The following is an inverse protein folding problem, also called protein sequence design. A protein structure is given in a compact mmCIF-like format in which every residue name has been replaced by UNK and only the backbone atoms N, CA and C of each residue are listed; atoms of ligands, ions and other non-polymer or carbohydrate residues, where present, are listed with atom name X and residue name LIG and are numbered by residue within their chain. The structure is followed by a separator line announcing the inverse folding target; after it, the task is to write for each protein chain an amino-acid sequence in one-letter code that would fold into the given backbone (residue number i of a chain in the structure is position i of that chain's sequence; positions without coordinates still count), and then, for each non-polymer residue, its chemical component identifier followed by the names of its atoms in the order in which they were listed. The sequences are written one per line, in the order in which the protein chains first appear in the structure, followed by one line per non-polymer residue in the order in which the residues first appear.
data_IF_530917775195
#
_entry.id   IF_530917775195
#
_cell.length_a   1.000
_cell.length_b   1.000
_cell.length_c   1.000
_cell.angle_alpha   90.00
_cell.angle_beta   90.00
_cell.angle_gamma   90.00
#
_symmetry.space_group_name_H-M   'P 1'
#
loop_
_entity.id
_entity.type
_entity.pdbx_description
1 polymer ?
#
# COMPACT_ATOMS: atom_id res chain seq x y z
N UNK A 1 -26.53 17.09 17.39
CA UNK A 1 -26.92 18.33 16.72
C UNK A 1 -26.02 19.16 15.41
N UNK A 2 -26.88 18.97 14.00
CA UNK A 2 -26.61 19.54 13.28
C UNK A 2 -25.96 21.35 12.66
N UNK A 3 -25.89 21.94 14.24
CA UNK A 3 -25.90 23.17 14.19
C UNK A 3 -24.21 23.76 15.04
N UNK A 4 -24.14 24.80 14.65
CA UNK A 4 -22.25 25.12 15.68
C UNK A 4 -22.87 26.15 16.57
N UNK A 5 -22.49 25.95 17.43
CA UNK A 5 -22.62 27.24 18.99
C UNK A 5 -22.30 28.28 18.12
N UNK A 6 -23.08 29.51 17.92
CA UNK A 6 -22.76 31.01 18.06
C UNK A 6 -22.08 31.54 19.06
N UNK A 7 -20.56 32.31 18.60
CA UNK A 7 -20.15 33.51 19.30
C UNK A 7 -20.53 34.57 19.51
N UNK A 8 -20.25 35.17 20.40
CA UNK A 8 -20.35 36.62 20.04
C UNK A 8 -18.90 37.09 19.78
N UNK A 9 -18.33 37.16 18.76
CA UNK A 9 -17.55 37.87 18.99
C UNK A 9 -17.42 39.19 18.35
N UNK A 10 -16.40 39.96 17.72
CA UNK A 10 -16.33 41.46 17.20
C UNK A 10 -17.23 41.11 16.34
N UNK A 11 -17.46 40.56 15.32
CA UNK A 11 -18.23 40.89 14.37
C UNK A 11 -19.80 40.41 14.31
N UNK A 12 -19.97 39.76 15.37
CA UNK A 12 -21.39 39.84 15.89
C UNK A 12 -22.23 40.43 16.79
N UNK A 13 -21.20 41.37 17.41
CA UNK A 13 -21.70 42.32 18.61
C UNK A 13 -21.03 43.49 17.46
N UNK A 14 -20.31 44.08 17.08
CA UNK A 14 -20.88 45.17 15.92
C UNK A 14 -22.49 44.93 15.18
N UNK A 15 -22.43 43.79 14.65
CA UNK A 15 -23.73 43.42 13.86
C UNK A 15 -25.17 43.73 14.78
N UNK A 16 -24.83 43.09 16.02
CA UNK A 16 -26.15 43.52 17.20
C UNK A 16 -26.06 45.12 17.38
N UNK A 17 -25.18 45.66 17.40
CA UNK A 17 -25.33 47.11 17.57
C UNK A 17 -25.77 47.90 16.74
N UNK A 18 -25.57 47.55 15.27
CA UNK A 18 -26.32 48.00 13.83
C UNK A 18 -27.77 47.89 13.76
N UNK A 19 -28.45 47.17 14.59
CA UNK A 19 -29.80 46.44 14.60
C UNK A 19 -30.07 46.83 15.83
N UNK A 20 -29.44 47.71 16.64
CA UNK A 20 -29.88 48.31 17.96
C UNK A 20 -29.66 47.78 19.32
N UNK A 21 -29.14 46.24 19.38
CA UNK A 21 -28.72 45.16 20.40
C UNK A 21 -27.32 45.50 20.85
N UNK A 22 -27.23 44.72 21.94
CA UNK A 22 -26.01 44.00 22.13
C UNK A 22 -26.14 42.62 23.09
N UNK A 23 -25.38 41.93 23.69
CA UNK A 23 -25.09 40.50 24.08
C UNK A 23 -25.81 40.30 24.84
N UNK A 24 -26.27 41.47 25.90
CA UNK A 24 -27.54 40.56 26.72
C UNK A 24 -28.96 41.35 26.39
N UNK A 25 -29.09 41.45 25.17
CA UNK A 25 -30.15 42.06 24.68
C UNK A 25 -31.65 40.95 25.00
N UNK A 26 -32.56 40.79 24.87
CA UNK A 26 -33.39 39.87 24.75
C UNK A 26 -34.64 40.28 23.95
N UNK A 27 -34.64 39.76 22.34
CA UNK A 27 -35.30 40.53 21.65
C UNK A 27 -36.60 39.57 22.03
N UNK A 28 -37.89 40.52 21.55
CA UNK A 28 -39.25 40.09 21.44
C UNK A 28 -39.42 38.73 20.57
N UNK A 29 -40.30 37.44 21.08
CA UNK A 29 -40.42 36.06 20.33
C UNK A 29 -41.26 36.49 18.88
N UNK A 30 -40.30 35.71 18.30
CA UNK A 30 -40.22 36.30 16.23
C UNK A 30 -39.62 37.06 15.90
N UNK A 31 -39.43 38.04 16.80
CA UNK A 31 -37.44 38.77 16.12
C UNK A 31 -36.55 38.16 15.93
N UNK A 32 -36.14 38.27 14.37
CA UNK A 32 -35.36 37.69 13.70
C UNK A 32 -33.84 38.91 13.80
N UNK A 33 -33.13 38.57 14.30
CA UNK A 33 -32.00 39.30 14.37
C UNK A 33 -30.56 38.75 13.56
N UNK A 34 -29.87 39.11 13.09
CA UNK A 34 -29.04 39.11 11.99
C UNK A 34 -27.63 39.21 12.68
N UNK A 35 -26.99 37.67 13.10
CA UNK A 35 -25.51 37.71 13.61
C UNK A 35 -24.37 38.08 12.44
N UNK A 36 -24.80 37.33 11.58
CA UNK A 36 -23.89 37.57 10.31
C UNK A 36 -24.40 37.29 9.52
N UNK A 37 -23.53 37.54 8.01
CA UNK A 37 -23.90 38.25 6.42
C UNK A 37 -23.65 37.06 5.82
N UNK A 38 -22.58 35.52 6.47
CA UNK A 38 -22.34 34.27 6.14
C UNK A 38 -23.14 33.33 6.30
N UNK A 39 -23.28 32.23 5.01
CA UNK A 39 -24.06 31.26 5.02
C UNK A 39 -23.17 29.81 5.61
N UNK A 40 -22.00 30.09 6.06
CA UNK A 40 -21.01 29.20 6.32
C UNK A 40 -21.41 28.36 7.70
N UNK A 41 -21.49 26.72 7.85
CA UNK A 41 -22.20 26.10 8.36
C UNK A 41 -21.17 26.20 9.76
N UNK A 42 -19.86 26.65 9.54
CA UNK A 42 -19.57 26.60 10.47
C UNK A 42 -19.40 28.18 11.27
N UNK A 43 -20.24 28.71 11.38
CA UNK A 43 -20.30 30.39 11.78
C UNK A 43 -22.07 30.68 12.28
N UNK A 44 -22.69 29.35 11.70
CA UNK A 44 -24.09 29.06 12.26
C UNK A 44 -25.25 28.93 10.89
N UNK A 45 -24.75 29.23 9.83
CA UNK A 45 -25.62 28.96 8.59
C UNK A 45 -26.32 27.68 8.86
N UNK A 46 -27.28 27.20 7.41
CA UNK A 46 -27.61 26.43 7.25
C UNK A 46 -28.02 25.58 6.13
N UNK A 47 -27.69 24.18 6.05
CA UNK A 47 -28.05 23.86 4.68
C UNK A 47 -29.22 22.76 4.32
N UNK A 48 -29.94 22.91 3.04
CA UNK A 48 -30.82 22.62 2.61
C UNK A 48 -30.80 22.15 1.44
N UNK A 49 -31.05 20.67 1.58
CA UNK A 49 -31.28 19.82 0.38
C UNK A 49 -31.91 20.30 -0.86
N UNK A 50 -31.07 20.67 -1.16
CA UNK A 50 -31.95 20.87 -2.85
C UNK A 50 -31.97 19.68 -4.46
N UNK A 51 -31.00 18.60 -3.76
CA UNK A 51 -30.40 18.16 -4.90
C UNK A 51 -31.80 17.82 -6.15
N UNK A 52 -33.04 17.35 -5.82
CA UNK A 52 -33.94 16.29 -6.80
C UNK A 52 -34.75 17.84 -7.24
N UNK A 53 -34.34 19.08 -6.94
CA UNK A 53 -34.75 20.38 -7.28
C UNK A 53 -33.67 21.45 -8.33
N UNK A 54 -32.74 20.57 -8.43
CA UNK A 54 -31.54 21.93 -9.63
C UNK A 54 -32.10 21.54 -10.90
N UNK A 55 -31.68 23.19 -11.26
CA UNK A 55 -32.47 23.14 -12.58
C UNK A 55 -31.17 22.25 -13.47
N UNK A 56 -31.49 21.97 -14.54
CA UNK A 56 -30.24 20.78 -15.53
C UNK A 56 -29.45 21.60 -15.71
N UNK A 57 -28.93 23.10 -16.37
CA UNK A 57 -27.85 23.65 -16.72
C UNK A 57 -27.31 24.41 -15.33
N UNK A 58 -27.96 24.38 -14.10
CA UNK A 58 -26.82 24.49 -12.73
C UNK A 58 -26.46 23.71 -12.72
N UNK A 59 -27.03 22.54 -12.87
CA UNK A 59 -25.45 21.20 -12.77
C UNK A 59 -24.88 21.26 -13.62
N UNK A 60 -24.76 21.04 -15.07
CA UNK A 60 -24.01 20.93 -16.03
C UNK A 60 -22.61 22.74 -15.95
N UNK A 61 -23.40 23.16 -15.33
CA UNK A 61 -22.24 24.82 -15.27
C UNK A 61 -21.31 24.03 -14.05
N UNK A 62 -22.08 23.37 -12.96
CA UNK A 62 -21.34 22.91 -12.05
C UNK A 62 -20.14 21.90 -12.34
N UNK A 63 -20.79 20.84 -13.05
CA UNK A 63 -20.28 19.66 -14.12
C UNK A 63 -19.16 20.56 -14.73
N UNK A 64 -19.16 21.14 -15.43
CA UNK A 64 -18.09 21.91 -16.61
C UNK A 64 -17.01 22.96 -15.91
N UNK A 65 -17.41 23.16 -14.96
CA UNK A 65 -16.32 23.84 -13.75
C UNK A 65 -15.37 23.03 -13.15
N UNK A 66 -16.06 22.21 -12.53
CA UNK A 66 -15.25 20.74 -12.18
C UNK A 66 -14.00 20.30 -13.15
N UNK A 67 -14.42 20.03 -14.02
CA UNK A 67 -14.08 19.34 -15.81
C UNK A 67 -12.57 20.61 -15.98
N UNK A 68 -13.21 21.79 -16.22
CA UNK A 68 -11.90 22.88 -16.47
C UNK A 68 -10.97 22.71 -15.82
N UNK A 69 -10.99 23.04 -14.32
CA UNK A 69 -10.24 22.48 -12.89
C UNK A 69 -9.50 21.37 -13.26
N UNK A 70 -10.55 20.13 -13.91
CA UNK A 70 -9.06 18.87 -13.94
C UNK A 70 -9.55 18.02 -12.68
N UNK A 71 -10.81 18.24 -11.78
CA UNK A 71 -11.10 17.74 -10.47
C UNK A 71 -12.37 16.81 -11.10
N UNK A 72 -12.41 15.31 -10.72
CA UNK A 72 -12.60 14.36 -10.35
C UNK A 72 -14.11 14.25 -9.07
N UNK A 73 -13.64 15.03 -8.13
CA UNK A 73 -14.07 15.11 -6.67
C UNK A 73 -13.99 16.58 -6.41
N UNK A 74 -14.86 17.57 -6.17
CA UNK A 74 -15.21 18.78 -5.54
C UNK A 74 -16.21 18.79 -5.23
N UNK A 75 -16.01 20.16 -4.25
CA UNK A 75 -17.24 21.19 -4.25
C UNK A 75 -17.10 22.43 -5.27
N UNK A 76 -18.39 22.95 -5.49
CA UNK A 76 -18.74 24.02 -6.77
C UNK A 76 -19.61 24.54 -5.77
N UNK A 77 -19.03 25.89 -5.24
CA UNK A 77 -20.07 27.16 -4.61
C UNK A 77 -20.39 27.59 -5.78
N UNK A 78 -21.91 27.86 -5.62
CA UNK A 78 -22.60 28.60 -7.09
C UNK A 78 -23.48 29.49 -6.24
N UNK A 79 -23.91 30.94 -6.29
CA UNK A 79 -24.55 31.87 -6.01
C UNK A 79 -25.54 32.47 -7.25
N UNK A 80 -26.50 32.18 -6.36
CA UNK A 80 -28.29 32.90 -7.61
C UNK A 80 -29.41 32.48 -6.60
N UNK A 81 -30.11 33.83 -7.52
CA UNK A 81 -31.65 33.82 -6.36
C UNK A 81 -32.39 32.12 -6.07
N UNK A 82 -31.99 32.05 -7.33
CA UNK A 82 -33.41 30.31 -6.98
C UNK A 82 -32.12 28.99 -7.91
N UNK A 83 -32.18 27.93 -7.43
CA UNK A 83 -31.71 26.54 -7.76
C UNK A 83 -32.69 26.56 -9.23
N UNK A 84 -33.78 26.54 -9.14
CA UNK A 84 -34.82 26.00 -10.28
C UNK A 84 -34.72 26.95 -11.59
N UNK A 85 -33.94 27.41 -11.66
CA UNK A 85 -33.49 28.81 -12.85
C UNK A 85 -31.96 28.64 -13.24
N UNK A 86 -31.67 29.07 -14.84
CA UNK A 86 -30.54 28.97 -15.35
C UNK A 86 -30.11 30.08 -14.52
N UNK A 87 -28.51 30.05 -14.23
CA UNK A 87 -27.58 31.10 -13.82
C UNK A 87 -27.34 32.54 -14.64
N UNK A 88 -27.52 32.48 -15.42
CA UNK A 88 -27.39 33.64 -16.56
C UNK A 88 -28.69 34.49 -16.80
N UNK A 89 -30.07 33.73 -16.45
CA UNK A 89 -31.40 34.67 -16.57
C UNK A 89 -31.86 35.42 -15.22
N UNK A 90 -30.30 34.96 -13.83
CA UNK A 90 -30.74 35.40 -12.48
C UNK A 90 -29.46 36.23 -12.38
N UNK A 91 -28.40 36.41 -13.16
CA UNK A 91 -27.01 37.00 -12.79
C UNK A 91 -26.50 36.04 -11.79
N UNK A 92 -26.65 34.45 -12.26
CA UNK A 92 -25.80 33.81 -10.63
C UNK A 92 -24.84 33.36 -11.41
N UNK A 93 -23.94 32.73 -10.66
CA UNK A 93 -22.48 32.38 -11.26
C UNK A 93 -21.94 31.35 -10.28
N UNK A 94 -20.97 30.68 -11.20
CA UNK A 94 -19.76 29.74 -10.15
C UNK A 94 -18.79 30.69 -9.29
N UNK A 95 -18.49 30.98 -8.24
CA UNK A 95 -17.69 31.52 -7.19
C UNK A 95 -16.03 30.48 -7.02
N UNK A 96 -16.48 29.65 -6.80
CA UNK A 96 -15.20 28.22 -6.23
C UNK A 96 -15.37 27.33 -6.43
N UNK A 97 -14.34 26.45 -7.26
CA UNK A 97 -14.16 25.03 -6.96
C UNK A 97 -13.43 24.36 -5.92
N UNK A 98 -13.73 23.53 -5.02
CA UNK A 98 -13.03 23.62 -3.83
C UNK A 98 -12.26 21.83 -3.55
N UNK A 99 -10.96 21.52 -4.30
CA UNK A 99 -10.33 19.65 -4.50
C UNK A 99 -10.79 18.97 -3.09
N UNK A 100 -10.58 20.07 -2.07
CA UNK A 100 -11.11 19.29 -0.75
C UNK A 100 -12.72 19.35 -0.14
N UNK A 101 -13.95 18.94 -0.65
CA UNK A 101 -15.37 19.88 -0.34
C UNK A 101 -15.23 19.22 1.20
N UNK A 102 -16.64 19.85 2.08
CA UNK A 102 -16.96 19.67 3.11
C UNK A 102 -17.83 18.83 3.06
N UNK A 103 -18.27 17.48 3.45
CA UNK A 103 -19.34 16.34 3.45
C UNK A 103 -20.40 16.64 4.35
N UNK A 104 -20.30 16.96 5.37
CA UNK A 104 -21.38 17.09 6.36
C UNK A 104 -22.67 17.76 5.79
N UNK A 105 -22.64 18.65 4.94
CA UNK A 105 -23.96 19.49 4.19
C UNK A 105 -24.63 18.71 3.96
N UNK A 106 -24.09 17.78 3.10
CA UNK A 106 -24.82 16.80 2.10
C UNK A 106 -25.39 15.31 2.64
N UNK A 107 -24.25 14.93 3.66
CA UNK A 107 -24.65 14.37 4.51
C UNK A 107 -26.10 13.86 6.04
N UNK A 108 -25.57 15.09 6.19
CA UNK A 108 -26.37 15.82 7.29
C UNK A 108 -26.96 17.29 6.87
N UNK A 109 -27.83 17.63 5.98
CA UNK A 109 -28.76 19.16 5.97
C UNK A 109 -29.39 19.63 7.03
N UNK A 110 -29.59 20.66 7.36
CA UNK A 110 -30.47 21.09 7.90
C UNK A 110 -32.09 20.90 7.92
N UNK A 111 -31.92 20.41 6.69
CA UNK A 111 -33.52 20.82 6.37
C UNK A 111 -33.26 19.55 4.64
N UNK A 112 -34.18 18.89 4.68
CA UNK A 112 -34.07 17.97 3.53
C UNK A 112 -33.58 16.06 3.99
N UNK A 113 -33.18 15.61 3.08
CA UNK A 113 -32.73 14.38 3.02
C UNK A 113 -30.91 14.54 3.06
N UNK A 114 -30.43 13.76 3.73
CA UNK A 114 -28.67 13.60 3.58
C UNK A 114 -28.68 12.58 2.12
N UNK A 115 -27.78 12.79 2.00
CA UNK A 115 -27.76 12.14 0.50
C UNK A 115 -26.02 11.67 0.49
N UNK A 116 -26.16 10.54 0.36
CA UNK A 116 -25.11 9.65 0.64
C UNK A 116 -23.75 9.38 -0.53
N UNK A 117 -23.22 11.00 -0.51
CA UNK A 117 -22.34 11.70 -1.61
C UNK A 117 -21.14 11.00 -1.25
N UNK A 118 -20.47 10.51 -0.07
CA UNK A 118 -19.44 9.15 0.12
C UNK A 118 -19.58 7.92 -0.97
N UNK A 119 -20.46 7.38 -0.80
CA UNK A 119 -20.84 6.39 -1.67
C UNK A 119 -20.50 6.77 -3.12
N UNK A 120 -21.14 8.00 -3.51
CA UNK A 120 -20.65 8.00 -5.13
C UNK A 120 -19.01 8.52 -4.97
N UNK A 121 -18.71 9.03 -3.77
CA UNK A 121 -17.21 9.23 -4.29
C UNK A 121 -16.67 7.93 -4.17
N UNK A 122 -16.25 7.27 -3.37
CA UNK A 122 -16.35 5.51 -3.40
C UNK A 122 -16.34 4.97 -4.90
N UNK A 123 -17.39 5.13 -5.13
CA UNK A 123 -17.88 4.27 -6.75
C UNK A 123 -16.83 5.20 -8.06
N UNK A 124 -17.24 6.14 -7.71
CA UNK A 124 -15.90 7.03 -8.95
C UNK A 124 -14.35 6.68 -8.51
N UNK A 125 -13.92 6.38 -7.78
CA UNK A 125 -12.60 5.95 -7.11
C UNK A 125 -11.95 4.62 -7.71
N UNK A 126 -13.16 3.24 -7.06
CA UNK A 126 -13.17 1.88 -7.26
C UNK A 126 -14.37 1.20 -7.73
N UNK A 127 -14.53 1.20 -9.38
CA UNK A 127 -15.41 0.93 -10.07
C UNK A 127 -15.74 -0.40 -9.57
N UNK A 128 -17.08 -1.34 -10.30
CA UNK A 128 -17.73 -2.36 -9.74
C UNK A 128 -16.47 -3.40 -9.51
N UNK A 129 -16.68 -3.86 -8.68
CA UNK A 129 -15.58 -5.20 -8.33
C UNK A 129 -14.24 -4.88 -8.72
N UNK A 130 -13.44 -3.75 -8.34
CA UNK A 130 -11.81 -3.51 -7.32
C UNK A 130 -12.38 -3.12 -5.74
N UNK A 131 -11.28 -3.43 -4.99
CA UNK A 131 -11.38 -3.12 -4.20
C UNK A 131 -10.18 -2.12 -3.58
N UNK A 132 -9.87 -1.46 -4.32
CA UNK A 132 -8.60 -0.38 -3.89
C UNK A 132 -7.76 -1.21 -3.75
N UNK A 133 -7.06 -2.42 -3.66
CA UNK A 133 -5.82 -2.94 -3.52
C UNK A 133 -5.06 -3.60 -4.38
N UNK A 134 -3.50 -3.57 -4.16
CA UNK A 134 -2.76 -3.63 -5.12
C UNK A 134 -1.94 -5.04 -4.58
N UNK A 135 -1.70 -5.83 -5.28
CA UNK A 135 -0.68 -6.71 -4.45
C UNK A 135 0.60 -6.40 -3.50
N UNK A 136 0.44 -7.25 -2.80
CA UNK A 136 2.17 -6.65 -0.95
C UNK A 136 2.58 -7.86 -1.30
N UNK A 137 3.60 -7.89 -1.57
CA UNK A 137 4.56 -9.34 -1.40
C UNK A 137 5.32 -8.55 0.15
N UNK A 138 5.48 -9.22 1.36
CA UNK A 138 5.91 -8.84 2.87
C UNK A 138 6.92 -10.13 2.78
N UNK A 139 8.37 -9.63 2.98
CA UNK A 139 9.66 -10.02 3.05
C UNK A 139 10.15 -10.51 4.36
N UNK A 140 10.82 -10.86 5.16
CA UNK A 140 11.35 -11.09 6.43
C UNK A 140 11.99 -12.48 6.37
N UNK A 141 12.82 -12.59 7.36
CA UNK A 141 13.97 -13.42 7.83
C UNK A 141 15.23 -12.80 9.04
N UNK A 142 15.71 -13.77 9.41
CA UNK A 142 17.72 -13.13 9.58
C UNK A 142 18.23 -12.38 8.50
N UNK A 143 18.65 -13.43 7.56
CA UNK A 143 19.03 -12.90 6.54
C UNK A 143 18.36 -13.10 5.05
N UNK A 144 19.13 -12.52 4.21
CA UNK A 144 18.74 -12.59 2.53
C UNK A 144 17.65 -11.53 2.13
N UNK A 145 16.77 -10.66 3.15
CA UNK A 145 15.57 -10.19 3.26
C UNK A 145 16.11 -8.68 1.97
N UNK A 146 17.30 -8.02 2.05
CA UNK A 146 17.01 -7.04 0.89
C UNK A 146 17.52 -7.81 -0.31
N UNK A 147 18.05 -8.96 -0.57
CA UNK A 147 18.80 -9.03 -1.78
C UNK A 147 17.27 -10.10 -2.21
N UNK A 148 16.20 -10.90 -1.32
CA UNK A 148 14.84 -11.47 -2.27
C UNK A 148 13.78 -9.67 -2.42
N UNK A 149 14.12 -8.78 -1.66
CA UNK A 149 13.11 -8.15 -1.96
C UNK A 149 13.27 -7.44 -3.24
N UNK A 150 14.84 -7.04 -3.26
CA UNK A 150 15.43 -6.02 -4.90
C UNK A 150 15.19 -6.62 -6.00
N UNK A 151 15.47 -8.26 -5.89
CA UNK A 151 15.24 -9.28 -6.78
C UNK A 151 13.90 -9.56 -7.17
N UNK A 152 12.92 -9.50 -6.20
CA UNK A 152 11.69 -9.71 -6.52
C UNK A 152 10.83 -8.47 -7.17
N UNK A 153 11.39 -7.57 -6.76
CA UNK A 153 10.86 -6.11 -7.34
C UNK A 153 11.34 -6.09 -8.78
N UNK A 154 12.39 -6.38 -9.39
CA UNK A 154 13.40 -6.76 -11.03
C UNK A 154 12.51 -7.73 -11.24
N UNK A 155 12.22 -8.85 -11.14
CA UNK A 155 10.84 -9.81 -11.84
C UNK A 155 9.71 -9.24 -12.12
N UNK A 156 9.18 -8.60 -11.14
CA UNK A 156 7.69 -7.74 -11.50
C UNK A 156 7.79 -6.60 -12.30
N UNK A 157 9.32 -5.67 -12.54
CA UNK A 157 9.28 -4.62 -12.68
C UNK A 157 9.57 -5.37 -14.65
N UNK A 158 10.35 -6.41 -14.94
CA UNK A 158 10.49 -7.12 -15.99
C UNK A 158 9.08 -7.62 -16.33
N UNK A 159 8.06 -8.09 -15.62
CA UNK A 159 6.75 -8.05 -16.47
C UNK A 159 5.93 -7.22 -16.47
N UNK A 160 6.60 -6.05 -16.29
CA UNK A 160 5.58 -4.37 -16.81
C UNK A 160 4.85 -3.76 -15.92
N UNK A 161 4.63 -4.73 -14.31
CA UNK A 161 4.22 -3.60 -13.56
C UNK A 161 5.20 -2.27 -12.89
N UNK A 162 4.46 -1.48 -12.27
CA UNK A 162 5.50 -0.89 -11.76
C UNK A 162 5.52 -0.89 -10.23
N UNK A 163 6.68 -1.58 -9.47
CA UNK A 163 6.74 -1.56 -8.35
C UNK A 163 7.35 -0.55 -7.34
N UNK A 164 6.60 -0.68 -6.32
CA UNK A 164 6.76 -0.01 -4.92
C UNK A 164 7.68 -1.15 -4.19
N UNK A 165 9.11 -0.49 -3.54
CA UNK A 165 9.64 -1.02 -2.88
C UNK A 165 10.36 -0.47 -1.92
N UNK A 166 10.17 -1.02 -1.04
CA UNK A 166 11.13 -0.63 0.65
C UNK A 166 12.41 -1.39 1.27
N UNK A 167 13.16 -1.31 2.02
CA UNK A 167 14.36 -2.04 2.05
C UNK A 167 14.62 -1.09 3.11
N UNK A 168 16.43 -1.93 3.56
CA UNK A 168 17.19 -1.00 4.27
C UNK A 168 17.96 0.02 3.86
N UNK A 169 18.10 0.06 2.89
CA UNK A 169 18.68 0.83 2.02
C UNK A 169 17.43 1.94 1.32
N UNK A 170 16.36 2.34 1.37
CA UNK A 170 15.76 3.23 1.11
C UNK A 170 14.22 2.76 0.74
N UNK A 171 13.50 4.18 0.31
CA UNK A 171 12.05 3.41 -0.79
C UNK A 171 12.43 3.79 -1.97
N UNK A 172 12.02 2.98 -2.70
CA UNK A 172 11.93 2.81 -4.35
C UNK A 172 10.86 2.93 -5.15
N UNK A 173 10.13 3.66 -5.99
CA UNK A 173 8.95 3.39 -7.19
C UNK A 173 9.89 3.91 -8.40
N UNK A 174 9.59 2.31 -9.26
CA UNK A 174 9.55 2.49 -10.64
C UNK A 174 11.04 2.28 -10.66
N UNK A 175 11.62 1.87 -9.71
CA UNK A 175 13.43 1.70 -9.60
C UNK A 175 14.05 2.68 -9.47
N UNK A 176 13.07 4.42 -9.81
CA UNK A 176 13.80 5.09 -8.56
C UNK A 176 13.73 5.41 -7.07
N UNK A 177 14.97 6.03 -6.77
CA UNK A 177 14.85 5.99 -5.46
C UNK A 177 14.07 7.31 -4.67
N UNK A 178 13.41 6.93 -3.85
CA UNK A 178 12.58 8.28 -3.57
C UNK A 178 12.98 9.06 -1.85
N UNK A 179 13.66 7.84 -1.51
CA UNK A 179 14.12 8.59 0.15
C UNK A 179 14.72 7.05 0.34
N UNK A 180 15.80 7.42 1.68
CA UNK A 180 17.02 7.00 1.88
C UNK A 180 17.44 6.31 2.92
N UNK A 181 18.57 5.11 3.29
CA UNK A 181 18.51 5.18 4.90
C UNK A 181 17.59 3.24 4.86
N UNK A 182 16.94 3.36 6.31
CA UNK A 182 16.39 2.06 6.85
C UNK A 182 14.94 2.20 6.65
N UNK A 183 14.41 2.00 5.60
CA UNK A 183 12.88 2.04 5.18
C UNK A 183 12.61 0.64 5.27
N UNK A 184 12.85 -0.52 6.52
CA UNK A 184 12.44 -1.39 6.30
C UNK A 184 10.83 -1.29 7.61
N UNK A 185 10.49 -0.53 7.98
CA UNK A 185 9.38 -0.13 8.47
C UNK A 185 8.10 0.19 7.93
N UNK A 186 6.92 0.39 8.64
CA UNK A 186 5.54 0.31 8.12
C UNK A 186 5.53 1.80 7.99
N UNK A 187 6.44 2.71 8.60
CA UNK A 187 6.11 4.45 7.90
C UNK A 187 6.44 4.16 6.36
N UNK A 188 7.52 3.73 6.03
CA UNK A 188 7.86 3.74 4.41
C UNK A 188 7.01 2.62 3.47
N UNK A 189 6.52 1.45 4.38
CA UNK A 189 5.54 0.68 3.66
C UNK A 189 4.57 1.57 3.02
N UNK A 190 3.71 2.51 3.84
CA UNK A 190 2.97 3.73 3.87
C UNK A 190 2.60 4.39 2.70
N UNK A 191 4.04 4.92 2.43
CA UNK A 191 4.48 6.01 1.48
C UNK A 191 4.32 5.05 -0.14
N UNK A 192 4.79 3.82 0.35
CA UNK A 192 4.63 3.06 -0.90
C UNK A 192 3.23 2.45 -1.37
N UNK A 193 2.43 2.00 -0.19
CA UNK A 193 1.03 1.49 -0.73
C UNK A 193 0.35 2.86 -1.23
N UNK A 194 0.54 3.96 -0.82
CA UNK A 194 -0.35 5.53 -1.51
C UNK A 194 0.00 6.21 -2.31
N UNK A 195 1.09 5.46 -3.26
CA UNK A 195 1.95 5.82 -4.02
C UNK A 195 1.06 5.89 -5.52
N UNK A 196 0.65 6.66 -6.05
CA UNK A 196 -0.49 6.74 -7.34
C UNK A 196 0.59 5.32 -8.83
N UNK A 197 1.65 5.77 -8.57
CA UNK A 197 2.43 4.72 -9.98
C UNK A 197 2.61 3.54 -9.23
N UNK A 198 1.88 3.43 -7.74
CA UNK A 198 2.83 1.63 -7.64
C UNK A 198 1.58 0.84 -8.30
N UNK A 199 1.85 -0.25 -8.59
CA UNK A 199 0.69 -1.71 -9.36
C UNK A 199 0.68 -2.82 -8.41
N UNK A 200 2.26 -2.56 -7.68
CA UNK A 200 2.47 -3.67 -6.71
C UNK A 200 3.77 -3.24 -5.49
N UNK A 201 3.25 -3.54 -4.93
CA UNK A 201 4.40 -3.40 -3.38
C UNK A 201 5.33 -4.69 -3.26
N UNK A 202 6.67 -4.62 -2.82
CA UNK A 202 7.55 -5.57 -2.31
C UNK A 202 8.22 -4.41 -1.06
N UNK A 203 7.91 -5.28 -0.27
CA UNK A 203 8.15 -4.71 1.34
C UNK A 203 9.22 -5.88 1.91
N UNK A 204 10.04 -5.21 2.67
CA UNK A 204 10.85 -5.29 3.59
C UNK A 204 10.12 -5.17 4.93
N UNK A 205 10.15 -6.32 5.79
CA UNK A 205 9.68 -5.89 6.92
C UNK A 205 10.37 -6.69 7.92
N UNK A 206 10.75 -5.34 8.50
CA UNK A 206 12.27 -6.00 9.33
C UNK A 206 11.70 -6.27 10.80
N UNK A 207 12.32 -6.85 12.17
CA UNK A 207 11.56 -6.93 13.16
C UNK A 207 11.43 -5.57 14.28
N UNK A 208 12.34 -4.73 13.98
CA UNK A 208 12.24 -3.26 14.44
C UNK A 208 10.83 -2.26 14.38
N UNK A 209 10.48 -2.55 12.81
CA UNK A 209 9.40 -1.89 12.37
C UNK A 209 8.25 -2.59 12.94
N UNK A 210 8.09 -4.10 13.33
CA UNK A 210 7.01 -4.96 13.40
C UNK A 210 6.98 -5.05 14.81
N UNK A 211 7.80 -4.70 15.94
CA UNK A 211 7.83 -4.48 17.12
C UNK A 211 7.01 -3.23 17.62
N UNK A 212 7.86 -2.07 16.92
CA UNK A 212 7.15 -0.84 17.12
C UNK A 212 5.54 -0.12 16.68
N UNK A 213 5.33 -0.76 15.55
CA UNK A 213 4.28 -0.01 14.58
C UNK A 213 3.21 -0.95 14.25
N UNK A 214 3.70 -2.40 14.31
CA UNK A 214 3.37 -3.68 13.91
C UNK A 214 3.77 -3.36 12.26
N UNK A 215 2.21 -3.58 11.45
CA UNK A 215 2.40 -3.68 9.70
C UNK A 215 1.87 -2.40 9.42
N UNK A 216 2.12 -2.19 8.06
CA UNK A 216 1.02 -0.89 7.34
C UNK A 216 0.29 -1.38 6.48
N UNK A 217 0.57 -2.76 6.72
CA UNK A 217 -1.32 -3.52 6.17
C UNK A 217 -1.88 -4.64 6.24
N UNK A 218 -3.46 -4.67 6.57
CA UNK A 218 -3.92 -5.60 6.91
C UNK A 218 -4.15 -7.53 6.39
N UNK A 219 -3.39 -7.03 5.07
CA UNK A 219 -3.32 -8.43 4.09
C UNK A 219 -1.98 -8.48 3.34
N UNK A 220 -1.17 -8.95 2.64
CA UNK A 220 -0.95 -9.71 1.97
C UNK A 220 -0.82 -10.75 0.86
N UNK A 221 -0.85 -10.37 -0.56
CA UNK A 221 -0.99 -11.74 -1.19
C UNK A 221 0.27 -12.47 -1.42
N UNK A 222 1.43 -12.06 -0.79
CA UNK A 222 2.65 -13.57 -0.66
C UNK A 222 3.20 -12.32 0.66
N UNK A 223 3.53 -13.58 1.19
CA UNK A 223 4.95 -13.42 2.65
C UNK A 223 6.12 -14.63 2.59
N UNK A 224 7.17 -14.10 2.45
CA UNK A 224 8.51 -14.95 2.05
C UNK A 224 8.92 -14.77 3.63
N UNK A 225 8.97 -16.03 4.29
CA UNK A 225 10.50 -15.62 5.36
C UNK A 225 11.40 -16.68 4.65
N UNK A 226 12.39 -15.98 4.73
CA UNK A 226 14.07 -16.68 4.05
C UNK A 226 14.56 -17.44 4.82
N UNK A 227 14.67 -17.33 6.37
CA UNK A 227 15.28 -18.28 7.64
C UNK A 227 15.21 -17.40 8.98
N UNK A 228 15.15 -17.81 9.74
CA UNK A 228 15.78 -17.58 11.46
C UNK A 228 16.65 -18.26 11.86
N UNK A 229 18.07 -17.09 12.29
CA UNK A 229 19.18 -17.71 13.09
C UNK A 229 19.25 -16.40 14.07
N UNK A 230 20.27 -17.51 15.10
CA UNK A 230 20.64 -16.50 16.28
C UNK A 230 21.36 -15.27 15.86
N UNK A 231 21.71 -14.57 14.77
CA UNK A 231 22.04 -13.21 14.78
C UNK A 231 21.43 -12.23 14.65
N UNK A 232 20.01 -12.14 14.88
CA UNK A 232 18.83 -11.30 14.74
C UNK A 232 18.72 -10.59 15.73
N UNK A 233 19.73 -9.91 16.64
CA UNK A 233 19.73 -9.33 17.57
C UNK A 233 18.77 -9.65 18.89
N UNK A 234 19.25 -10.62 19.49
CA UNK A 234 18.01 -11.62 19.97
C UNK A 234 18.98 -10.50 21.71
N UNK A 235 17.84 -10.04 22.80
CA UNK A 235 17.99 -9.73 24.24
C UNK A 235 17.39 -8.28 23.75
N UNK A 236 16.75 -7.87 22.68
CA UNK A 236 16.42 -6.20 22.79
C UNK A 236 14.97 -6.45 22.41
N UNK A 237 13.94 -5.44 23.11
CA UNK A 237 13.30 -5.60 22.88
C UNK A 237 11.86 -6.47 23.58
N UNK A 238 12.20 -7.23 24.72
CA UNK A 238 11.92 -8.95 25.28
C UNK A 238 12.10 -9.96 23.94
N UNK A 239 12.92 -9.37 22.98
CA UNK A 239 12.70 -10.83 22.21
C UNK A 239 13.91 -11.43 22.28
N UNK A 240 14.02 -12.68 23.54
CA UNK A 240 15.68 -13.30 23.98
C UNK A 240 15.55 -14.71 23.41
N UNK A 241 14.79 -15.06 22.68
CA UNK A 241 14.66 -16.59 21.92
C UNK A 241 14.41 -16.75 20.47
N UNK A 242 14.82 -17.35 19.82
CA UNK A 242 14.87 -17.55 18.59
C UNK A 242 13.04 -18.11 18.27
N UNK A 243 12.92 -18.59 19.29
CA UNK A 243 11.35 -18.88 19.36
C UNK A 243 10.34 -17.79 19.70
N UNK A 244 10.63 -16.29 20.38
CA UNK A 244 9.85 -15.41 20.43
C UNK A 244 10.16 -14.46 18.73
N UNK A 245 11.61 -14.22 18.35
CA UNK A 245 11.48 -14.19 16.78
C UNK A 245 10.34 -14.68 15.78
N UNK A 246 10.40 -15.85 15.99
CA UNK A 246 9.77 -16.64 15.14
C UNK A 246 8.32 -16.63 15.36
N UNK A 247 7.67 -16.24 16.79
CA UNK A 247 6.43 -15.40 16.88
C UNK A 247 6.17 -14.24 15.71
N UNK A 248 7.09 -12.99 16.20
CA UNK A 248 7.18 -12.18 15.78
C UNK A 248 7.32 -12.09 13.97
N UNK A 249 8.51 -12.64 13.63
CA UNK A 249 8.12 -12.92 12.05
C UNK A 249 6.71 -13.80 11.21
N UNK A 250 6.76 -14.66 11.67
CA UNK A 250 4.80 -15.18 11.81
C UNK A 250 3.95 -14.64 11.01
N UNK A 251 3.88 -13.33 11.88
CA UNK A 251 2.66 -12.13 11.86
C UNK A 251 2.61 -12.22 10.09
N UNK A 252 3.25 -12.08 9.30
CA UNK A 252 3.26 -11.67 8.33
C UNK A 252 2.76 -12.92 7.22
N UNK A 253 3.02 -13.93 8.22
CA UNK A 253 2.13 -15.81 7.36
C UNK A 253 0.78 -15.60 7.78
N UNK A 254 0.78 -15.12 8.87
CA UNK A 254 -0.41 -15.13 9.39
C UNK A 254 -1.93 -14.07 9.12
N UNK A 255 -1.03 -12.98 8.11
CA UNK A 255 -1.93 -12.28 7.48
C UNK A 255 -2.03 -12.32 5.78
N UNK A 256 -1.47 -13.08 5.79
CA UNK A 256 -1.67 -13.72 3.51
C UNK A 256 -3.41 -13.83 3.86
N UNK A 257 -3.56 -13.47 2.62
CA UNK A 257 -4.93 -13.16 2.03
C UNK A 257 -5.04 -14.71 1.33
N UNK A 258 -6.44 -15.03 1.97
CA UNK A 258 -7.50 -16.44 1.82
C UNK A 258 -6.66 -17.10 0.45
N UNK A 259 -6.66 -16.11 -0.54
CA UNK A 259 -6.25 -16.86 -1.73
C UNK A 259 -5.26 -16.27 -2.16
N UNK A 260 -3.93 -16.56 -1.36
CA UNK A 260 -2.39 -15.61 -1.64
C UNK A 260 -1.96 -16.83 -1.37
N UNK A 261 -0.25 -16.72 -0.96
CA UNK A 261 0.87 -17.46 -0.62
C UNK A 261 1.93 -17.50 0.38
N UNK A 262 2.27 -18.40 1.29
CA UNK A 262 3.47 -17.93 1.72
C UNK A 262 4.53 -18.70 1.01
N UNK A 263 5.65 -18.14 1.11
CA UNK A 263 7.01 -18.56 0.25
C UNK A 263 7.90 -18.97 1.94
N UNK A 264 7.80 -20.37 2.18
CA UNK A 264 8.90 -20.80 3.11
C UNK A 264 10.09 -21.48 2.86
N UNK A 265 11.44 -21.18 3.66
CA UNK A 265 12.20 -22.18 3.44
C UNK A 265 12.12 -23.61 4.21
N UNK A 266 12.28 -24.79 3.72
CA UNK A 266 12.07 -26.22 4.01
C UNK A 266 13.26 -26.54 4.92
N UNK A 267 14.31 -26.30 4.58
CA UNK A 267 15.64 -26.69 5.32
C UNK A 267 15.57 -25.68 6.29
N UNK A 268 14.52 -24.85 6.76
CA UNK A 268 14.29 -24.07 8.46
C UNK A 268 13.65 -24.74 8.69
N UNK A 269 13.73 -25.72 10.22
CA UNK A 269 12.40 -25.98 10.80
C UNK A 269 11.63 -25.38 11.29
N UNK A 270 11.85 -23.88 11.84
CA UNK A 270 11.24 -22.93 12.49
C UNK A 270 10.20 -22.39 11.24
N UNK A 271 10.94 -21.95 10.35
CA UNK A 271 9.99 -21.55 9.13
C UNK A 271 9.08 -22.50 8.76
N UNK A 272 9.36 -23.69 8.33
CA UNK A 272 8.64 -24.73 7.74
C UNK A 272 7.31 -24.69 8.94
N UNK A 273 7.53 -24.62 10.20
CA UNK A 273 6.49 -25.02 11.14
C UNK A 273 5.55 -23.66 10.69
N UNK A 274 5.74 -22.71 10.40
CA UNK A 274 4.92 -20.92 10.03
C UNK A 274 3.59 -21.98 8.82
N UNK A 275 4.06 -23.06 8.56
CA UNK A 275 2.79 -23.37 7.79
C UNK A 275 1.61 -23.34 7.78
N UNK A 276 1.36 -24.12 9.31
CA UNK A 276 0.10 -24.58 9.83
C UNK A 276 -0.52 -23.03 9.91
N UNK A 277 -0.18 -22.00 10.35
CA UNK A 277 -0.42 -20.47 10.00
C UNK A 277 -0.90 -19.61 9.04
N UNK A 278 -0.57 -20.13 7.62
CA UNK A 278 -1.31 -19.26 6.61
C UNK A 278 -2.31 -19.70 6.38
N UNK A 279 -3.41 -18.79 6.00
CA UNK A 279 -4.66 -18.48 5.65
C UNK A 279 -4.72 -19.47 4.64
N UNK A 280 -3.58 -18.99 3.51
CA UNK A 280 -3.50 -19.40 2.11
C UNK A 280 -2.81 -20.73 1.73
N UNK A 281 -2.21 -20.17 0.22
CA UNK A 281 -1.37 -21.68 0.28
C UNK A 281 -0.01 -21.48 0.55
N UNK A 282 0.50 -22.35 0.55
CA UNK A 282 2.29 -22.12 0.94
C UNK A 282 2.81 -22.95 -0.17
N UNK A 283 4.07 -22.49 -0.52
CA UNK A 283 5.18 -22.90 -1.13
C UNK A 283 5.98 -22.98 -0.64
N UNK A 284 6.77 -23.89 -0.46
CA UNK A 284 8.27 -24.57 0.07
C UNK A 284 9.34 -24.48 -1.16
N UNK A 285 10.49 -24.00 -0.41
CA UNK A 285 12.12 -24.19 -0.93
C UNK A 285 12.99 -24.52 -0.50
N UNK A 286 13.87 -25.38 -0.69
CA UNK A 286 15.05 -25.89 0.02
C UNK A 286 16.22 -26.75 -1.63
N UNK A 287 17.43 -25.96 -1.48
CA UNK A 287 18.32 -26.64 -1.80
C UNK A 287 18.53 -28.40 -2.37
N UNK A 288 17.97 -29.12 -0.98
CA UNK A 288 17.42 -30.50 -1.25
C UNK A 288 16.50 -30.64 -2.01
N UNK A 289 16.49 -31.49 -3.23
CA UNK A 289 15.37 -31.72 -3.45
C UNK A 289 14.36 -33.20 -2.64
N UNK A 290 15.64 -33.63 -2.13
CA UNK A 290 15.08 -34.87 -1.44
C UNK A 290 14.40 -34.50 -0.31
N UNK A 291 14.10 -33.39 0.58
CA UNK A 291 14.37 -32.98 1.52
C UNK A 291 12.64 -33.41 1.97
N UNK A 292 12.53 -33.62 3.37
CA UNK A 292 11.47 -34.64 3.46
C UNK A 292 10.11 -33.68 3.07
N UNK A 293 10.07 -32.19 3.48
CA UNK A 293 9.11 -31.39 3.60
C UNK A 293 8.58 -30.83 2.10
N UNK A 294 9.79 -31.06 0.97
CA UNK A 294 9.91 -30.75 -0.34
C UNK A 294 9.27 -32.16 -0.77
N UNK A 295 9.62 -33.46 -0.32
CA UNK A 295 9.24 -34.47 -1.37
C UNK A 295 7.46 -34.70 -0.84
N UNK A 296 7.32 -34.46 0.40
CA UNK A 296 6.03 -34.40 1.28
C UNK A 296 5.08 -33.33 0.27
N UNK A 297 5.72 -32.36 0.22
CA UNK A 297 4.41 -31.44 -0.39
C UNK A 297 4.57 -31.22 -1.83
N UNK A 298 5.36 -32.12 -2.51
CA UNK A 298 5.24 -32.08 -4.42
C UNK A 298 4.54 -33.56 -4.36
N UNK A 299 4.87 -34.69 -3.45
CA UNK A 299 3.44 -35.57 -3.53
C UNK A 299 1.91 -35.41 -3.19
N UNK A 300 2.07 -34.20 -2.69
CA UNK A 300 0.52 -33.54 -2.63
C UNK A 300 0.23 -32.66 -3.64
N UNK A 301 1.18 -32.84 -4.90
CA UNK A 301 0.73 -31.73 -6.23
C UNK A 301 0.92 -30.09 -6.14
N UNK A 302 1.65 -29.89 -4.89
CA UNK A 302 1.89 -28.58 -4.41
C UNK A 302 2.93 -27.90 -5.16
N UNK A 303 3.00 -26.45 -4.87
CA UNK A 303 4.13 -25.85 -5.40
C UNK A 303 5.93 -26.04 -4.07
N UNK A 304 6.93 -26.51 -4.98
CA UNK A 304 7.81 -26.49 -4.68
C UNK A 304 8.99 -25.70 -5.46
N UNK A 305 9.86 -25.42 -5.11
CA UNK A 305 11.23 -25.33 -5.69
C UNK A 305 12.32 -25.91 -5.05
N UNK A 306 13.08 -26.31 -5.74
CA UNK A 306 14.17 -26.90 -5.54
C UNK A 306 15.33 -27.04 -6.52
N UNK A 307 16.48 -27.75 -5.82
CA UNK A 307 17.84 -27.79 -6.78
C UNK A 307 18.12 -29.25 -7.07
N UNK A 308 17.93 -29.48 -8.66
CA UNK A 308 18.55 -30.73 -9.19
C UNK A 308 19.87 -30.61 -10.20
N UNK A 309 20.44 -31.38 -9.85
CA UNK A 309 21.63 -31.83 -11.97
C UNK A 309 21.91 -30.14 -11.98
N UNK A 310 22.32 -28.85 -10.97
CA UNK A 310 22.61 -27.77 -11.82
C UNK A 310 21.65 -26.60 -11.77
N UNK A 311 20.46 -27.16 -11.46
CA UNK A 311 19.33 -26.75 -12.12
C UNK A 311 18.11 -26.04 -11.22
N UNK A 312 17.59 -25.29 -11.01
CA UNK A 312 16.65 -24.57 -10.18
C UNK A 312 15.40 -25.05 -11.07
N UNK A 313 14.86 -26.00 -10.15
CA UNK A 313 13.36 -27.03 -10.33
C UNK A 313 12.33 -25.99 -9.83
N UNK A 314 11.30 -25.56 -10.16
CA UNK A 314 10.00 -25.16 -9.81
C UNK A 314 8.92 -26.02 -10.43
N UNK A 315 8.14 -26.85 -9.68
CA UNK A 315 7.18 -28.09 -9.54
C UNK A 315 6.05 -27.69 -9.29
N UNK A 316 4.58 -27.49 -9.96
CA UNK A 316 3.65 -27.83 -9.41
C UNK A 316 2.68 -28.96 -10.02
N UNK A 317 2.52 -30.00 -9.22
CA UNK A 317 1.60 -31.30 -9.46
C UNK A 317 2.47 -31.56 -10.27
N UNK A 318 2.26 -32.29 -12.02
CA UNK A 318 3.12 -32.90 -12.28
C UNK A 318 3.54 -31.59 -13.62
N UNK A 319 3.74 -30.30 -13.89
CA UNK A 319 4.14 -29.00 -14.30
C UNK A 319 5.22 -28.64 -13.84
N UNK A 320 6.59 -28.95 -14.81
CA UNK A 320 7.94 -28.48 -14.09
C UNK A 320 8.64 -27.04 -14.89
N UNK A 321 9.22 -26.43 -14.21
CA UNK A 321 10.00 -25.11 -14.74
C UNK A 321 11.64 -25.49 -14.54
N UNK A 322 12.49 -25.63 -15.64
CA UNK A 322 14.01 -26.01 -15.04
C UNK A 322 14.59 -24.81 -15.57
N UNK A 323 15.56 -23.78 -15.00
CA UNK A 323 16.62 -23.03 -14.51
C UNK A 323 18.02 -23.06 -14.31
N UNK A 324 18.72 -23.22 -15.63
CA UNK A 324 20.02 -23.58 -15.31
C UNK A 324 20.69 -22.27 -14.02
N UNK A 325 21.55 -22.83 -13.11
CA UNK A 325 21.93 -22.03 -12.18
C UNK A 325 23.01 -20.86 -12.94
N UNK A 326 23.41 -21.81 -14.13
CA UNK A 326 24.84 -20.62 -14.93
C UNK A 326 23.71 -19.46 -15.37
N UNK A 327 22.76 -19.45 -15.58
CA UNK A 327 21.98 -18.26 -16.12
C UNK A 327 21.27 -17.51 -15.08
N UNK A 328 21.78 -17.67 -14.10
CA UNK A 328 21.12 -16.54 -12.66
C UNK A 328 22.48 -15.93 -11.97
N UNK A 329 22.56 -14.82 -12.58
CA UNK A 329 24.49 -14.44 -12.36
C UNK A 329 24.18 -13.74 -11.23
N UNK A 330 23.35 -13.94 -10.04
CA UNK A 330 23.09 -13.61 -8.69
C UNK A 330 23.57 -14.75 -7.97
N UNK A 331 23.61 -16.16 -8.54
CA UNK A 331 24.02 -17.13 -7.60
C UNK A 331 25.34 -17.82 -8.33
N UNK A 332 26.35 -16.95 -9.04
CA UNK A 332 27.65 -17.29 -9.60
C UNK A 332 27.92 -18.30 -9.60
N UNK A 333 26.95 -18.75 -11.05
CA UNK A 333 26.84 -20.27 -11.85
C UNK A 333 27.03 -21.61 -10.63
N UNK A 334 26.13 -20.89 -9.46
CA UNK A 334 25.15 -21.94 -8.85
C UNK A 334 26.32 -22.17 -7.43
N UNK A 335 27.82 -21.41 -7.28
CA UNK A 335 28.83 -21.23 -6.40
C UNK A 335 28.30 -21.19 -4.79
N UNK A 336 26.81 -19.77 -4.75
CA UNK A 336 26.65 -19.42 -3.41
C UNK A 336 25.14 -19.96 -2.75
N UNK A 337 25.03 -20.78 -2.16
CA UNK A 337 24.18 -21.37 -1.83
C UNK A 337 22.48 -20.32 -1.22
N UNK A 338 22.81 -19.80 0.08
CA UNK A 338 22.43 -18.83 0.17
C UNK A 338 21.78 -17.58 -1.04
N UNK A 339 22.38 -17.25 -2.16
CA UNK A 339 21.80 -16.69 -3.33
C UNK A 339 20.84 -17.51 -4.17
N UNK A 340 21.28 -18.74 -3.92
CA UNK A 340 20.23 -19.88 -4.95
C UNK A 340 19.01 -19.69 -3.81
N UNK A 341 19.27 -19.51 -2.34
CA UNK A 341 17.97 -19.53 -1.69
C UNK A 341 17.35 -18.59 -1.69
N UNK A 342 17.72 -17.18 -1.57
CA UNK A 342 17.25 -16.13 -2.37
C UNK A 342 16.71 -15.89 -3.42
N UNK A 343 16.92 -16.52 -4.76
CA UNK A 343 16.47 -16.77 -5.84
C UNK A 343 15.14 -18.06 -5.61
N UNK A 344 14.89 -18.44 -5.22
CA UNK A 344 14.05 -19.64 -5.19
C UNK A 344 12.72 -18.55 -4.50
N UNK A 345 13.12 -18.06 -3.44
CA UNK A 345 12.12 -17.20 -2.59
C UNK A 345 12.04 -16.43 -3.50
N UNK A 346 12.39 -15.93 -4.61
CA UNK A 346 12.05 -14.37 -4.83
C UNK A 346 11.21 -15.14 -6.09
N UNK A 347 11.81 -16.28 -7.14
CA UNK A 347 10.82 -16.69 -7.96
C UNK A 347 9.09 -17.34 -7.31
N UNK A 348 9.81 -18.05 -6.50
CA UNK A 348 8.19 -18.20 -5.90
C UNK A 348 7.39 -17.02 -6.11
N UNK A 349 7.74 -16.33 -5.58
CA UNK A 349 7.03 -14.62 -4.78
C UNK A 349 6.69 -14.55 -5.94
N UNK A 350 7.08 -14.27 -6.90
CA UNK A 350 6.39 -13.72 -8.76
C UNK A 350 6.01 -14.68 -8.99
N UNK A 351 6.18 -16.03 -9.16
CA UNK A 351 5.19 -17.01 -9.28
C UNK A 351 4.19 -16.90 -9.18
N UNK A 352 3.65 -16.67 -7.42
CA UNK A 352 2.29 -16.80 -6.76
C UNK A 352 1.62 -15.55 -6.98
N UNK A 353 2.17 -14.72 -7.31
CA UNK A 353 1.50 -12.91 -8.28
C UNK A 353 1.05 -13.29 -9.68
N UNK A 354 1.33 -14.57 -10.29
CA UNK A 354 1.08 -14.69 -11.64
C UNK A 354 2.35 -14.27 -12.71
N UNK A 355 3.18 -14.20 -12.07
CA UNK A 355 4.34 -13.66 -13.38
C UNK A 355 4.50 -14.85 -14.64
N UNK A 356 4.79 -14.37 -15.56
CA UNK A 356 4.90 -15.91 -16.52
C UNK A 356 6.60 -15.85 -16.92
N UNK A 357 6.38 -17.48 -16.60
CA UNK A 357 7.76 -17.72 -16.76
C UNK A 357 9.16 -16.91 -17.49
N UNK A 358 8.71 -16.38 -18.92
CA UNK A 358 9.41 -15.89 -19.75
C UNK A 358 10.20 -14.48 -19.12
N UNK A 359 9.42 -13.65 -18.26
CA UNK A 359 10.02 -12.42 -17.40
C UNK A 359 10.28 -12.95 -16.48
N UNK A 360 10.22 -14.23 -15.54
CA UNK A 360 11.14 -14.37 -14.30
C UNK A 360 12.64 -14.76 -15.22
N UNK A 361 12.40 -15.64 -15.84
CA UNK A 361 13.69 -15.83 -16.63
C UNK A 361 14.52 -14.93 -16.86
N UNK A 362 13.96 -14.13 -17.70
CA UNK A 362 14.41 -12.86 -18.29
C UNK A 362 15.03 -11.91 -16.82
N UNK A 363 14.41 -11.55 -16.33
CA UNK A 363 14.24 -10.97 -15.18
C UNK A 363 15.90 -11.50 -14.28
N UNK A 364 15.68 -12.69 -13.90
CA UNK A 364 16.94 -13.59 -13.43
C UNK A 364 17.77 -12.85 -14.15
N UNK A 365 17.96 -13.40 -15.48
CA UNK A 365 19.47 -13.40 -16.45
C UNK A 365 20.03 -12.05 -16.29
N UNK A 366 18.79 -10.70 -16.07
CA UNK A 366 19.32 -9.60 -16.14
C UNK A 366 19.70 -8.78 -14.43
N UNK A 367 19.62 -9.47 -13.63
CA UNK A 367 19.93 -8.96 -12.08
C UNK A 367 21.07 -9.13 -11.97
N UNK A 368 21.85 -8.49 -11.96
CA UNK A 368 23.29 -8.31 -11.25
C UNK A 368 23.54 -8.28 -10.17
N UNK A 369 24.06 -8.78 -9.09
CA UNK A 369 24.60 -7.97 -7.88
C UNK A 369 25.65 -7.49 -8.02
N UNK A 370 25.47 -6.16 -8.28
CA UNK A 370 26.75 -5.38 -8.27
C UNK A 370 26.41 -4.17 -7.32
N UNK A 371 27.05 -3.22 -6.81
CA UNK A 371 27.38 -2.21 -6.11
C UNK A 371 26.15 -1.00 -5.97
N UNK A 372 25.59 -0.86 -7.43
CA UNK A 372 24.25 -0.57 -7.46
C UNK A 372 22.92 -0.61 -7.95
N UNK A 373 22.56 -1.97 -8.10
CA UNK A 373 21.67 -3.02 -7.77
C UNK A 373 21.45 -3.60 -6.27
N UNK A 374 22.43 -4.10 -5.57
CA UNK A 374 22.59 -4.74 -4.06
C UNK A 374 23.70 -4.13 -3.39
N UNK A 375 23.70 -3.41 -2.89
CA UNK A 375 24.80 -2.31 -2.46
C UNK A 375 25.33 -3.45 -0.93
N UNK A 376 26.74 -3.54 -0.64
CA UNK A 376 26.86 -4.29 0.50
C UNK A 376 26.78 -5.83 0.36
N UNK A 377 26.52 -6.34 -0.66
CA UNK A 377 26.03 -8.00 -0.04
C UNK A 377 26.38 -8.86 -1.43
N UNK A 378 27.62 -9.05 -0.87
CA UNK A 378 28.44 -9.57 -1.65
C UNK A 378 29.54 -9.22 -3.03
N UNK A 379 29.61 -7.81 -2.71
CA UNK A 379 29.87 -7.03 -3.80
C UNK A 379 31.20 -7.24 -4.00
N UNK A 380 31.45 -7.41 -5.62
CA UNK A 380 33.46 -7.71 -5.42
C UNK A 380 34.31 -6.37 -6.15
N UNK A 381 35.25 -6.25 -5.72
CA UNK A 381 36.01 -5.02 -6.23
C UNK A 381 37.41 -5.81 -6.46
N UNK A 382 38.26 -4.91 -7.79
CA UNK A 382 39.42 -5.74 -7.74
C UNK A 382 40.44 -4.04 -7.13
N UNK A 383 40.94 -4.48 -6.17
CA UNK A 383 41.90 -3.96 -5.78
C UNK A 383 43.15 -3.80 -5.89
N UNK A 384 44.30 -3.17 -6.61
CA UNK A 384 45.52 -3.45 -6.70
C UNK A 384 45.99 -5.05 -6.85
N UNK A 385 45.03 -5.64 -8.07
CA UNK A 385 44.96 -7.05 -7.85
C UNK A 385 44.57 -8.01 -7.00
N UNK A 386 44.13 -7.81 -5.86
CA UNK A 386 43.07 -8.50 -4.81
C UNK A 386 41.65 -7.92 -5.01
N UNK A 387 40.93 -9.42 -4.60
CA UNK A 387 39.33 -9.18 -4.76
C UNK A 387 39.18 -8.96 -3.44
N UNK A 388 38.11 -7.89 -3.80
CA UNK A 388 38.08 -7.38 -1.99
C UNK A 388 36.59 -7.79 -2.28
N UNK A 389 36.00 -8.13 -1.55
CA UNK A 389 34.34 -8.31 -0.91
C UNK A 389 33.81 -7.50 0.03
N UNK A 390 32.72 -7.22 -0.50
CA UNK A 390 31.59 -6.35 0.52
C UNK A 390 30.36 -6.77 0.61
N UNK A 391 30.09 -7.18 2.21
CA UNK A 391 28.92 -7.72 2.67
C UNK A 391 28.24 -6.93 3.69
#
# INVERSE_FOLDING_TARGET
TSLTKIRFDEVALARLKEQGYDADSVPAKGTRVTLRNNANLSTGGTATDVTDDVHPEVAASAVAAAQMVGLDICGVDVVCESVLRPLESQNGGVVEVNAAPGLRMHLSPSFGKGRDVGEAVIKTLFPAGEDGRIPVVAVTGTNGKTTTVRLTSHLLNTSGLRVGMTNTDGVFVNGRQMDSGDCSGPRSARNVLLHPDVDAAVLETARGGMLREGLAFDRCQVAVVTNIGMGDHLGLNYITTVEDLAVLKRVIVQNVAPNGMAVLNAADPIVAAMAGNCPGQVTFFALDSHHPVIATHRAQGKRVLFVEDGQLVAMEGSRQTRIPLSEIPLTRKGAINFQIENAMASIAAAWALGVGWDSICKGLATFVSDSNAVPGRVNEFNYRGATVIAD
#
